data_IF_783795660464
#
_entry.id   IF_783795660464
#
_cell.length_a   1.000
_cell.length_b   1.000
_cell.length_c   1.000
_cell.angle_alpha   90.00
_cell.angle_beta   90.00
_cell.angle_gamma   90.00
#
_symmetry.space_group_name_H-M   'P 1'
#
loop_
_entity.id
_entity.type
_entity.pdbx_description
1 polymer ?
#
# COMPACT_ATOMS: atom_id res chain seq x y z
N UNK A 1 17.14 20.33 -18.69
CA UNK A 1 16.73 18.53 -19.02
C UNK A 1 18.07 17.56 -18.41
N UNK A 2 18.95 17.79 -18.20
CA UNK A 2 19.86 17.05 -17.26
C UNK A 2 19.56 16.70 -15.89
N UNK A 3 19.29 18.06 -15.00
CA UNK A 3 18.41 17.63 -13.71
C UNK A 3 17.52 17.31 -13.68
N UNK A 4 16.81 17.04 -14.64
CA UNK A 4 15.29 16.45 -14.34
C UNK A 4 15.35 14.93 -14.30
N UNK A 5 16.27 14.66 -15.74
CA UNK A 5 16.88 13.20 -15.98
C UNK A 5 17.57 12.93 -15.00
N UNK A 6 18.35 13.37 -13.88
CA UNK A 6 18.97 12.41 -12.93
C UNK A 6 17.67 12.43 -11.64
N UNK A 7 17.12 13.61 -11.52
CA UNK A 7 15.83 13.57 -9.79
C UNK A 7 15.34 12.41 -10.82
N UNK A 8 14.30 12.43 -11.54
CA UNK A 8 13.54 11.06 -12.01
C UNK A 8 14.15 9.77 -12.20
N UNK A 9 15.39 9.54 -12.44
CA UNK A 9 16.10 8.30 -12.28
C UNK A 9 16.05 7.84 -10.97
N UNK A 10 16.70 8.78 -9.94
CA UNK A 10 16.24 8.44 -8.93
C UNK A 10 14.86 7.80 -7.92
N UNK A 11 14.38 9.15 -8.45
CA UNK A 11 12.46 8.62 -8.01
C UNK A 11 11.99 7.31 -8.46
N UNK A 12 12.13 7.15 -9.99
CA UNK A 12 12.10 5.85 -10.50
C UNK A 12 12.95 4.51 -9.76
N UNK A 13 14.24 4.74 -9.42
CA UNK A 13 14.71 3.69 -8.63
C UNK A 13 14.21 3.41 -7.46
N UNK A 14 13.93 4.42 -6.44
CA UNK A 14 13.62 4.38 -4.86
C UNK A 14 11.96 3.39 -5.31
N UNK A 15 10.97 4.31 -6.69
CA UNK A 15 9.99 3.69 -6.60
C UNK A 15 10.09 1.88 -6.78
N UNK A 16 10.72 1.76 -7.90
CA UNK A 16 11.17 0.57 -7.99
C UNK A 16 11.35 -0.57 -6.51
N UNK A 17 12.31 -0.36 -5.71
CA UNK A 17 12.81 -0.86 -5.09
C UNK A 17 11.75 -1.11 -3.83
N UNK A 18 10.64 -0.10 -3.84
CA UNK A 18 9.23 0.14 -2.90
C UNK A 18 8.97 -0.65 -2.86
N UNK A 19 8.03 -0.58 -4.58
CA UNK A 19 7.43 -1.70 -5.19
C UNK A 19 8.04 -3.42 -5.34
N UNK A 20 9.30 -3.52 -5.13
CA UNK A 20 9.87 -4.81 -4.96
C UNK A 20 9.82 -5.48 -3.46
N UNK A 21 9.83 -4.37 -2.43
CA UNK A 21 9.05 -4.65 -1.07
C UNK A 21 8.28 -4.97 -0.76
N UNK A 22 6.99 -4.14 -1.45
CA UNK A 22 5.72 -4.83 -1.43
C UNK A 22 5.39 -5.63 -1.68
N UNK A 23 5.68 -6.60 -3.03
CA UNK A 23 5.94 -7.86 -3.91
C UNK A 23 6.14 -8.59 -2.55
N UNK A 24 7.42 -8.57 -2.14
CA UNK A 24 7.97 -9.55 -1.34
C UNK A 24 7.33 -9.46 0.39
N UNK A 25 6.44 -8.37 1.10
CA UNK A 25 5.61 -8.66 1.55
C UNK A 25 4.23 -8.72 1.45
N UNK A 26 3.73 -8.65 0.58
CA UNK A 26 2.41 -9.29 -0.04
C UNK A 26 2.75 -11.16 0.18
N UNK A 27 3.81 -11.65 -0.72
CA UNK A 27 4.29 -13.15 -0.42
C UNK A 27 4.52 -13.69 0.74
N UNK A 28 4.84 -12.47 1.88
CA UNK A 28 4.68 -13.42 3.25
C UNK A 28 3.88 -13.34 3.77
N UNK A 29 2.99 -11.97 3.56
CA UNK A 29 1.60 -12.04 4.44
C UNK A 29 0.91 -13.61 3.70
N UNK A 30 0.65 -13.54 2.77
CA UNK A 30 0.26 -14.45 2.14
C UNK A 30 0.21 -15.92 2.77
N UNK A 31 1.70 -16.15 2.69
CA UNK A 31 2.24 -17.57 3.55
C UNK A 31 1.81 -17.54 5.06
N UNK A 32 2.22 -16.36 5.16
CA UNK A 32 2.25 -16.30 6.96
C UNK A 32 0.47 -16.41 7.31
N UNK A 33 -0.51 -15.77 6.46
CA UNK A 33 -2.04 -15.81 6.54
C UNK A 33 -2.84 -17.93 6.49
N UNK A 34 -1.64 -17.98 5.59
CA UNK A 34 -2.10 -19.49 4.81
C UNK A 34 -1.52 -20.64 6.87
N UNK A 35 -0.11 -20.18 6.89
CA UNK A 35 0.09 -20.75 7.98
C UNK A 35 -0.59 -20.52 9.28
N UNK A 36 -0.67 -19.06 9.31
CA UNK A 36 -2.29 -18.92 10.53
C UNK A 36 -3.27 -19.65 10.83
N UNK A 37 -4.15 -20.25 9.53
CA UNK A 37 -5.33 -21.22 9.96
C UNK A 37 -5.04 -22.21 9.89
N UNK A 38 -3.34 -22.78 9.42
CA UNK A 38 -3.52 -24.20 9.13
C UNK A 38 -2.59 -24.47 10.90
N UNK A 39 -2.08 -23.53 10.90
CA UNK A 39 -1.37 -23.77 12.65
C UNK A 39 -2.31 -23.48 13.66
N UNK A 40 -3.44 -22.88 13.69
CA UNK A 40 -4.26 -21.76 14.75
C UNK A 40 -4.45 -22.92 15.96
N UNK A 41 -4.31 -24.04 16.23
CA UNK A 41 -4.82 -24.49 17.45
C UNK A 41 -3.08 -24.71 18.28
N UNK A 42 -2.23 -24.84 17.58
CA UNK A 42 -0.75 -24.39 18.10
C UNK A 42 -0.27 -23.10 18.60
N UNK A 43 -0.89 -22.14 17.35
CA UNK A 43 -0.75 -20.75 17.61
C UNK A 43 -1.91 -20.14 19.10
N UNK A 44 -2.68 -21.04 18.95
CA UNK A 44 -3.81 -20.36 20.14
C UNK A 44 -3.12 -20.93 21.43
N UNK A 45 -2.72 -22.29 21.39
CA UNK A 45 -1.99 -22.54 22.64
C UNK A 45 -0.88 -21.94 22.97
N UNK A 46 0.18 -21.56 22.12
CA UNK A 46 1.09 -21.16 22.25
C UNK A 46 1.28 -19.38 23.32
N UNK A 47 -0.30 -18.25 22.64
CA UNK A 47 -0.73 -17.27 23.07
C UNK A 47 -1.82 -17.57 24.14
N UNK A 48 -1.39 -18.87 24.95
CA UNK A 48 -2.20 -18.90 26.11
C UNK A 48 -1.56 -18.64 27.40
N UNK A 49 -0.54 -18.47 26.79
CA UNK A 49 1.00 -17.64 28.19
C UNK A 49 0.92 -16.18 27.89
N UNK A 50 0.50 -15.54 28.79
CA UNK A 50 0.57 -14.33 28.75
C UNK A 50 1.78 -13.56 28.87
N UNK A 51 3.24 -14.49 29.17
CA UNK A 51 4.06 -13.46 28.38
C UNK A 51 4.49 -13.60 26.92
N UNK A 52 3.92 -14.20 26.18
CA UNK A 52 3.59 -14.64 25.02
C UNK A 52 3.09 -13.65 24.34
N UNK A 53 1.75 -13.12 24.80
CA UNK A 53 0.99 -12.26 24.56
C UNK A 53 1.87 -11.13 24.48
N UNK A 54 1.85 -11.02 25.83
CA UNK A 54 3.28 -9.37 26.04
C UNK A 54 3.66 -9.23 25.11
N UNK A 55 4.81 -10.47 24.75
CA UNK A 55 5.70 -9.92 23.33
C UNK A 55 5.18 -9.71 21.99
N UNK A 56 3.86 -10.44 21.90
CA UNK A 56 3.36 -9.76 20.85
C UNK A 56 2.20 -8.74 20.92
N UNK A 57 2.44 -7.69 21.31
CA UNK A 57 1.64 -6.94 22.26
C UNK A 57 1.33 -5.77 20.59
N UNK A 58 2.67 -5.88 20.18
CA UNK A 58 2.90 -4.63 19.28
C UNK A 58 2.23 -5.14 17.83
N UNK A 59 2.00 -6.16 17.33
CA UNK A 59 1.51 -7.37 16.63
C UNK A 59 -0.11 -7.36 16.71
N UNK A 60 -0.60 -7.60 18.01
CA UNK A 60 -1.85 -7.68 18.63
C UNK A 60 -2.85 -6.07 18.27
N UNK A 61 -1.81 -5.21 18.20
CA UNK A 61 -2.52 -3.44 18.16
C UNK A 61 -2.07 -3.17 16.84
N UNK A 62 -1.56 -4.35 15.81
CA UNK A 62 -1.37 -2.78 14.76
C UNK A 62 -2.61 -2.89 13.90
N UNK A 63 -2.65 -1.81 13.43
CA UNK A 63 -3.23 -1.05 12.35
C UNK A 63 -3.63 -1.91 11.40
N UNK A 64 -5.23 -2.23 11.10
CA UNK A 64 -5.45 -2.72 10.10
C UNK A 64 -6.45 -1.77 8.88
N UNK A 65 -6.13 -0.65 9.58
CA UNK A 65 -6.37 0.55 8.31
C UNK A 65 -8.10 0.51 8.33
N UNK A 66 -8.62 0.95 6.93
CA UNK A 66 -10.43 0.43 6.96
C UNK A 66 -11.01 -0.65 7.46
N UNK A 67 -9.75 -1.86 7.76
CA UNK A 67 -10.33 -3.20 8.30
C UNK A 67 -10.67 -3.18 9.82
N UNK A 68 -10.20 -1.83 10.44
CA UNK A 68 -10.13 -1.45 12.00
C UNK A 68 -11.60 -1.91 12.11
N UNK A 69 -12.56 -1.37 11.40
CA UNK A 69 -13.99 -1.37 11.55
C UNK A 69 -15.08 -2.37 11.91
N UNK A 70 -14.35 -3.46 11.17
CA UNK A 70 -14.30 -4.77 11.06
C UNK A 70 -14.36 -5.45 12.93
N UNK A 71 -15.39 -5.78 13.73
CA UNK A 71 -14.41 -6.02 14.87
C UNK A 71 -14.07 -7.34 15.03
N UNK A 72 -13.03 -7.26 14.52
CA UNK A 72 -11.93 -8.53 14.83
C UNK A 72 -11.50 -8.66 16.00
N UNK A 73 -11.49 -7.36 17.17
CA UNK A 73 -11.35 -7.86 18.47
C UNK A 73 -12.24 -8.95 18.98
N UNK A 74 -13.02 -9.45 18.77
CA UNK A 74 -13.84 -10.61 19.35
C UNK A 74 -13.13 -11.90 18.80
N UNK A 75 -12.15 -11.92 17.66
CA UNK A 75 -11.55 -13.30 17.50
C UNK A 75 -10.35 -13.22 18.56
N UNK A 76 -9.75 -11.96 18.56
CA UNK A 76 -8.84 -12.04 19.65
C UNK A 76 -9.30 -12.48 21.14
N UNK A 77 -10.20 -12.08 21.84
CA UNK A 77 -10.94 -11.96 22.73
C UNK A 77 -11.36 -13.36 22.86
N UNK A 78 -11.96 -14.12 22.00
CA UNK A 78 -12.26 -15.63 22.17
C UNK A 78 -10.88 -16.39 22.39
N UNK A 79 -9.78 -15.64 22.47
CA UNK A 79 -8.30 -16.79 22.21
C UNK A 79 -7.94 -17.62 20.58
N UNK A 80 -8.83 -16.95 19.61
CA UNK A 80 -8.32 -17.68 18.86
C UNK A 80 -7.23 -16.49 17.73
N UNK A 81 -6.14 -16.65 18.32
CA UNK A 81 -5.06 -15.60 17.74
C UNK A 81 -4.52 -16.23 16.10
N UNK A 82 -4.53 -17.62 16.16
CA UNK A 82 -3.80 -17.80 14.69
C UNK A 82 -5.13 -17.37 14.12
N UNK A 83 -6.33 -17.47 13.50
CA UNK A 83 -7.44 -16.59 12.63
C UNK A 83 -7.02 -15.64 13.05
N UNK A 84 -7.17 -15.14 14.26
CA UNK A 84 -6.75 -12.90 13.76
C UNK A 84 -5.76 -12.79 13.35
N UNK A 85 -4.42 -13.44 13.21
CA UNK A 85 -3.00 -12.75 12.43
C UNK A 85 -3.07 -13.22 11.06
N UNK A 86 -3.90 -14.79 10.95
CA UNK A 86 -4.02 -14.60 9.72
C UNK A 86 -5.07 -14.04 9.16
N UNK A 87 -6.17 -13.04 9.60
CA UNK A 87 -6.60 -12.15 9.47
C UNK A 87 -6.22 -10.56 8.84
N UNK A 88 -5.44 -10.59 9.93
CA UNK A 88 -4.60 -9.17 10.06
C UNK A 88 -3.43 -9.34 9.06
N UNK A 89 -2.58 -10.58 8.75
CA UNK A 89 -1.80 -10.78 7.13
C UNK A 89 -2.35 -10.54 6.23
N UNK A 90 -3.63 -10.80 5.80
CA UNK A 90 -4.43 -10.82 4.71
C UNK A 90 -4.68 -9.41 4.44
N UNK A 91 -5.13 -8.58 5.64
CA UNK A 91 -5.34 -6.79 5.33
C UNK A 91 -4.18 -6.48 4.70
N UNK A 92 -3.30 -7.04 5.47
CA UNK A 92 -1.42 -6.32 5.44
C UNK A 92 -1.31 -6.96 3.63
N UNK A 93 -1.68 -8.03 3.58
CA UNK A 93 -1.43 -8.42 1.90
C UNK A 93 -2.44 -7.54 0.75
N UNK A 94 -3.60 -6.91 1.49
CA UNK A 94 -4.58 -6.16 0.59
C UNK A 94 -3.68 -4.46 -0.11
N UNK A 95 -3.42 -4.01 1.70
CA UNK A 95 -2.25 -2.83 1.66
C UNK A 95 -1.01 -3.06 0.55
N UNK A 96 -0.47 -4.07 0.80
CA UNK A 96 1.01 -4.34 -0.14
C UNK A 96 0.57 -4.22 -1.67
N UNK A 97 -1.04 -5.10 -1.73
CA UNK A 97 -1.07 -4.63 -3.59
C UNK A 97 -1.67 -2.72 -3.55
N UNK A 98 -2.42 -2.39 -3.02
CA UNK A 98 -2.36 -0.86 -3.35
C UNK A 98 -0.72 -0.36 -3.41
N UNK A 99 0.36 -0.61 -2.82
CA UNK A 99 1.52 -0.09 -2.63
C UNK A 99 2.25 -0.63 -4.02
N UNK A 100 2.37 -1.84 -3.98
CA UNK A 100 2.53 -2.07 -5.76
C UNK A 100 1.95 -1.71 -6.45
N UNK A 101 0.69 -1.12 -6.96
CA UNK A 101 -0.27 -0.09 -7.85
C UNK A 101 0.33 1.08 -7.48
N UNK A 102 0.33 1.79 -6.43
CA UNK A 102 1.19 2.95 -6.46
C UNK A 102 2.29 3.44 -7.02
N UNK A 103 3.47 2.41 -6.33
CA UNK A 103 4.41 2.60 -6.96
C UNK A 103 4.93 2.04 -8.30
N UNK A 104 4.26 1.00 -8.79
CA UNK A 104 3.68 0.63 -9.93
C UNK A 104 3.73 2.23 -10.76
N UNK A 105 2.31 2.57 -10.65
CA UNK A 105 2.06 4.11 -11.14
C UNK A 105 2.92 5.34 -11.23
N UNK A 106 3.74 5.37 -10.03
CA UNK A 106 5.06 6.50 -9.53
C UNK A 106 6.29 6.07 -10.45
N UNK A 107 6.37 5.13 -10.55
CA UNK A 107 7.83 4.77 -11.53
C UNK A 107 7.54 5.30 -13.28
N UNK A 108 6.20 4.68 -13.48
CA UNK A 108 5.54 4.76 -15.14
C UNK A 108 5.33 6.57 -15.28
N UNK A 109 4.94 7.34 -14.16
CA UNK A 109 4.96 8.84 -14.19
C UNK A 109 6.18 9.21 -14.07
N UNK A 110 7.33 8.81 -13.59
CA UNK A 110 8.57 9.51 -13.66
C UNK A 110 9.18 8.80 -14.79
N UNK A 111 9.07 7.69 -15.23
CA UNK A 111 10.21 7.48 -16.49
C UNK A 111 9.30 8.09 -17.50
N UNK A 112 8.06 8.57 -17.98
CA UNK A 112 7.10 9.39 -19.16
C UNK A 112 7.78 10.47 -18.77
N UNK A 113 7.77 11.66 -17.36
CA UNK A 113 8.46 12.81 -17.34
C UNK A 113 10.10 12.99 -17.78
N UNK A 114 10.65 11.68 -17.60
CA UNK A 114 12.13 11.70 -17.81
C UNK A 114 12.44 11.48 -19.66
N UNK A 115 11.36 10.60 -19.99
CA UNK A 115 11.75 9.83 -21.65
C UNK A 115 11.31 11.42 -22.28
N UNK A 116 10.11 11.94 -22.26
CA UNK A 116 9.21 12.61 -22.61
C UNK A 116 8.92 13.92 -22.16
N UNK A 117 9.31 14.56 -21.09
CA UNK A 117 8.93 15.75 -20.14
C UNK A 117 7.57 16.05 -19.74
N UNK A 118 6.74 15.34 -20.14
CA UNK A 118 5.71 14.68 -19.84
C UNK A 118 5.03 13.81 -19.19
N UNK A 119 3.68 13.79 -18.01
CA UNK A 119 3.68 13.00 -17.02
C UNK A 119 2.73 11.68 -17.40
N UNK A 120 2.31 12.20 -19.14
CA UNK A 120 0.90 11.28 -19.07
C UNK A 120 1.11 11.66 -21.16
N UNK A 121 0.67 10.90 -21.83
CA UNK A 121 0.19 11.39 -23.15
C UNK A 121 -0.98 11.66 -23.01
N UNK A 122 -1.48 12.40 -24.65
CA UNK A 122 -2.78 13.17 -24.54
C UNK A 122 -3.72 11.84 -24.86
N UNK A 123 -3.63 11.04 -25.63
CA UNK A 123 -4.10 10.36 -25.57
C UNK A 123 -4.21 8.72 -23.93
N UNK A 124 -3.51 8.85 -22.89
CA UNK A 124 -3.84 8.43 -22.36
C UNK A 124 -4.22 8.92 -20.37
N UNK A 125 -4.68 10.90 -21.00
CA UNK A 125 -5.41 11.39 -20.41
C UNK A 125 -6.31 10.85 -19.09
N UNK A 126 -7.35 10.37 -19.94
CA UNK A 126 -8.49 9.48 -19.05
C UNK A 126 -8.08 8.40 -18.23
N UNK A 127 -7.43 7.89 -18.68
CA UNK A 127 -6.84 6.75 -17.93
C UNK A 127 -5.71 7.15 -16.85
N UNK A 128 -4.73 7.96 -16.98
CA UNK A 128 -4.44 8.69 -15.79
C UNK A 128 -5.13 9.43 -14.65
N UNK A 129 -5.92 10.02 -15.10
CA UNK A 129 -7.25 11.01 -14.35
C UNK A 129 -7.72 9.23 -13.35
N UNK A 130 -8.66 8.84 -13.79
CA UNK A 130 -8.99 7.52 -13.12
C UNK A 130 -7.92 6.74 -12.57
N UNK A 131 -6.78 6.46 -12.39
CA UNK A 131 -6.06 6.13 -11.77
C UNK A 131 -5.49 6.55 -10.66
N UNK A 132 -4.98 8.35 -10.70
CA UNK A 132 -4.47 9.00 -10.31
C UNK A 132 -5.57 9.17 -8.60
N UNK A 133 -7.54 9.17 -9.13
CA UNK A 133 -8.19 9.11 -8.27
C UNK A 133 -8.11 7.99 -7.23
N UNK A 134 -8.21 6.79 -7.69
CA UNK A 134 -7.91 5.54 -7.56
C UNK A 134 -6.87 5.57 -6.37
N UNK A 135 -5.71 5.66 -6.66
CA UNK A 135 -4.80 5.61 -5.51
C UNK A 135 -5.07 7.12 -4.58
N UNK A 136 -5.83 8.04 -4.95
CA UNK A 136 -6.36 8.59 -3.69
C UNK A 136 -7.59 7.85 -2.51
N UNK A 137 -7.67 7.60 -3.54
CA UNK A 137 -9.01 6.67 -2.37
C UNK A 137 -8.21 5.43 -1.80
N UNK A 138 -7.19 4.87 -2.43
CA UNK A 138 -6.50 3.90 -1.81
C UNK A 138 -5.58 4.00 -0.74
N UNK A 139 -5.05 5.11 -0.44
CA UNK A 139 -4.54 6.30 0.49
C UNK A 139 -4.95 6.29 1.52
N UNK A 140 -6.83 6.98 1.14
CA UNK A 140 -7.72 7.37 2.12
C UNK A 140 -7.88 5.93 2.80
N UNK A 141 -7.91 4.94 2.19
CA UNK A 141 -8.75 3.89 3.18
C UNK A 141 -7.78 2.79 3.51
N UNK A 142 -6.30 3.22 3.52
CA UNK A 142 -5.32 1.93 3.92
C UNK A 142 -4.04 3.18 4.95
N UNK A 143 -4.61 4.12 4.85
CA UNK A 143 -3.26 5.16 5.72
C UNK A 143 -4.19 6.13 6.46
N UNK A 144 -4.67 7.23 6.11
CA UNK A 144 -5.09 7.75 6.97
C UNK A 144 -5.90 9.11 6.07
N UNK A 145 -6.89 9.66 6.62
CA UNK A 145 -7.48 11.04 6.10
C UNK A 145 -6.24 11.69 5.34
N UNK A 146 -5.45 12.33 6.32
CA UNK A 146 -4.11 13.57 5.97
C UNK A 146 -3.69 13.14 4.89
N UNK A 147 -2.56 11.80 4.76
CA UNK A 147 -2.07 11.58 3.47
C UNK A 147 -2.83 11.34 2.30
N UNK A 148 -4.06 11.27 2.32
CA UNK A 148 -4.80 11.11 1.45
C UNK A 148 -5.51 12.03 0.43
N UNK A 149 -5.80 13.51 1.44
CA UNK A 149 -5.87 14.70 1.08
C UNK A 149 -4.33 15.20 0.22
N UNK A 150 -3.44 15.64 0.95
CA UNK A 150 -2.17 15.78 0.46
C UNK A 150 -1.64 15.07 -1.36
N UNK A 151 -1.85 13.80 -1.26
CA UNK A 151 -1.78 13.10 -2.01
C UNK A 151 -2.42 13.08 -2.85
N UNK A 152 -3.80 13.48 -3.32
CA UNK A 152 -4.98 13.62 -4.22
C UNK A 152 -4.54 15.46 -4.71
N UNK A 153 -4.34 16.33 -3.60
CA UNK A 153 -4.32 17.27 -4.29
C UNK A 153 -2.90 17.62 -4.90
N UNK A 154 -1.85 17.06 -4.89
CA UNK A 154 -0.55 16.71 -5.43
C UNK A 154 -0.66 16.00 -7.20
N UNK A 155 -1.38 14.76 -6.66
CA UNK A 155 -2.40 14.32 -8.37
C UNK A 155 -2.67 15.06 -9.00
N UNK A 156 -4.08 15.85 -8.88
CA UNK A 156 -4.48 16.80 -9.62
C UNK A 156 -3.81 18.15 -9.76
N UNK A 157 -2.94 18.55 -9.33
CA UNK A 157 -1.99 20.09 -9.40
C UNK A 157 -1.15 19.15 -10.51
N UNK A 158 -0.07 17.77 -10.32
CA UNK A 158 0.07 17.20 -11.44
C UNK A 158 -0.47 17.08 -12.90
N UNK A 159 -1.86 16.62 -12.36
CA UNK A 159 -2.79 16.34 -13.64
C UNK A 159 -2.58 18.14 -14.69
N UNK A 160 -2.93 18.81 -14.09
CA UNK A 160 -3.55 19.94 -14.48
C UNK A 160 -2.18 20.72 -15.69
N UNK A 161 -1.00 20.66 -14.68
CA UNK A 161 0.10 21.08 -15.13
C UNK A 161 0.81 20.53 -16.30
N UNK A 162 0.22 19.47 -16.64
CA UNK A 162 0.63 18.43 -17.97
C UNK A 162 -0.10 18.66 -19.28
N UNK A 163 -1.49 18.87 -18.60
CA UNK A 163 -2.47 18.68 -19.79
C UNK A 163 -2.10 20.20 -20.17
N UNK A 164 -1.98 20.97 -19.13
CA UNK A 164 -1.67 22.71 -19.70
C UNK A 164 -0.75 22.48 -20.39
N UNK A 165 0.36 22.07 -20.09
CA UNK A 165 1.84 21.84 -20.95
C UNK A 165 1.81 21.12 -21.82
N UNK A 166 0.77 20.32 -22.52
CA UNK A 166 -0.03 19.95 -23.88
C UNK A 166 -0.56 20.57 -24.83
N UNK A 167 -1.50 21.60 -24.19
CA UNK A 167 -1.64 22.33 -24.92
C UNK A 167 -1.27 23.83 -25.54
N UNK A 168 0.14 23.74 -24.79
CA UNK A 168 0.93 24.47 -25.70
C UNK A 168 1.54 23.75 -27.39
#
# INVERSE_FOLDING_TARGET
MEKIQKSSNTAVTIAKVLRTFSIIGLVFSVLGAVCGFAMNGFINQYYQDPSNVAAAQSSLEADMGIFGLIPFTSIKEGGNFGIFFAIQLLCCAVVCVAFIYIFGMLKKTMENVRDTGKAFALSETATYKKTFIITSILILLFVDLVPALIAGILLIGLFNVTVAGQSE
#
